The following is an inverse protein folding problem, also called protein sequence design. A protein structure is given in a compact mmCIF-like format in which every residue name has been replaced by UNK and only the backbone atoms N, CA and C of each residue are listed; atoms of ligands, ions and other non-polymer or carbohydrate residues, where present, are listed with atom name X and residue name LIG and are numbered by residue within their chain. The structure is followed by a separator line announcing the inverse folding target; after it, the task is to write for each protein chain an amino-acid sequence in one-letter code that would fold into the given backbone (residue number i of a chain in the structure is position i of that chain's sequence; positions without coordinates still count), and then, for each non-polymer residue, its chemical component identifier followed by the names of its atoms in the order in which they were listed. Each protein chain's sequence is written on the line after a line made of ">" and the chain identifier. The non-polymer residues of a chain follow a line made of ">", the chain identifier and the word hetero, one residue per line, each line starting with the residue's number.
data_IF_579529200397
#
_entry.id   IF_579529200397
#
_cell.length_a   1.000
_cell.length_b   1.000
_cell.length_c   1.000
_cell.angle_alpha   90.00
_cell.angle_beta   90.00
_cell.angle_gamma   90.00
#
_symmetry.space_group_name_H-M   'P 1'
#
loop_
_entity.id
_entity.type
_entity.pdbx_description
1 polymer ?
#
# COMPACT_ATOMS: atom_id res chain seq x y z
N UNK A 1 -29.77 7.91 -4.62
CA UNK A 1 -28.25 6.85 -4.16
C UNK A 1 -26.85 7.26 -4.66
N UNK A 2 -26.84 6.99 -6.36
CA UNK A 2 -25.40 7.92 -6.82
C UNK A 2 -24.86 8.60 -6.32
N UNK A 3 -25.44 9.70 -6.34
CA UNK A 3 -25.15 10.85 -5.62
C UNK A 3 -24.95 10.83 -4.24
N UNK A 4 -25.20 10.43 -3.48
CA UNK A 4 -25.23 10.41 -2.04
C UNK A 4 -23.76 9.54 -2.00
N UNK A 5 -23.63 8.68 -2.77
CA UNK A 5 -22.48 7.86 -2.49
C UNK A 5 -20.97 8.28 -3.56
N UNK A 6 -21.83 9.19 -4.15
CA UNK A 6 -20.34 9.69 -4.66
C UNK A 6 -20.34 11.64 -5.28
N UNK A 7 -20.58 12.28 -4.11
CA UNK A 7 -20.95 13.85 -4.36
C UNK A 7 -20.71 15.02 -5.33
N UNK A 8 -19.63 14.03 -5.49
CA UNK A 8 -18.09 14.58 -6.44
C UNK A 8 -17.78 14.06 -8.43
N UNK A 9 -19.53 13.43 -8.08
CA UNK A 9 -19.08 12.59 -9.78
C UNK A 9 -18.08 10.94 -9.47
N UNK A 10 -18.58 10.30 -10.43
CA UNK A 10 -17.65 8.91 -10.36
C UNK A 10 -16.27 9.38 -10.96
N UNK A 11 -16.67 9.84 -12.27
CA UNK A 11 -15.05 10.10 -13.03
C UNK A 11 -13.31 10.01 -12.74
N UNK A 12 -13.40 10.26 -11.12
CA UNK A 12 -12.04 10.48 -10.26
C UNK A 12 -11.75 9.14 -9.74
N UNK A 13 -12.84 8.13 -9.76
CA UNK A 13 -12.62 7.17 -8.65
C UNK A 13 -12.63 6.10 -10.05
N UNK A 14 -13.09 6.43 -11.22
CA UNK A 14 -12.50 5.14 -12.77
C UNK A 14 -11.19 5.82 -12.86
N UNK A 15 -10.83 6.91 -13.27
CA UNK A 15 -9.85 7.31 -13.66
C UNK A 15 -8.92 7.10 -12.81
N UNK A 16 -8.42 7.50 -11.22
CA UNK A 16 -7.94 6.86 -10.41
C UNK A 16 -7.79 5.12 -10.22
N UNK A 17 -8.85 4.63 -10.52
CA UNK A 17 -8.44 3.24 -10.84
C UNK A 17 -7.78 2.64 -11.78
N UNK A 18 -8.00 3.42 -12.84
CA UNK A 18 -7.24 3.23 -14.49
C UNK A 18 -5.80 3.64 -14.37
N UNK A 19 -5.60 4.64 -13.77
CA UNK A 19 -4.20 4.88 -13.30
C UNK A 19 -3.33 4.24 -12.59
N UNK A 20 -4.31 3.79 -11.26
CA UNK A 20 -3.69 2.85 -10.19
C UNK A 20 -3.20 1.48 -10.97
N UNK A 21 -4.21 0.77 -11.89
CA UNK A 21 -3.84 -0.26 -12.60
C UNK A 21 -2.89 -0.56 -13.37
N UNK A 22 -2.81 0.68 -14.29
CA UNK A 22 -1.75 0.95 -14.94
C UNK A 22 -0.30 0.93 -14.00
N UNK A 23 -0.17 1.93 -13.01
CA UNK A 23 1.05 1.44 -12.30
C UNK A 23 1.56 0.23 -12.28
N UNK A 24 0.54 -0.21 -11.42
CA UNK A 24 0.98 -1.53 -11.06
C UNK A 24 1.28 -2.25 -12.27
N UNK A 25 0.58 -2.37 -13.41
CA UNK A 25 0.91 -3.21 -14.60
C UNK A 25 2.27 -3.35 -14.70
N UNK A 26 2.57 -1.46 -15.27
CA UNK A 26 3.68 -1.83 -15.69
C UNK A 26 5.03 -2.20 -14.90
N UNK A 27 5.11 -2.35 -13.96
CA UNK A 27 6.64 -3.29 -13.33
C UNK A 27 6.02 -4.79 -13.35
N UNK A 28 4.80 -4.90 -13.26
CA UNK A 28 4.13 -6.68 -13.57
C UNK A 28 5.08 -6.73 -14.84
N UNK A 29 4.91 -6.15 -16.10
CA UNK A 29 5.28 -6.41 -17.48
C UNK A 29 6.74 -6.65 -17.47
N UNK A 30 7.51 -5.37 -16.97
CA UNK A 30 8.81 -5.38 -16.84
C UNK A 30 9.72 -5.99 -16.03
N UNK A 31 9.13 -7.06 -14.76
CA UNK A 31 9.82 -7.55 -13.65
C UNK A 31 9.30 -8.87 -13.70
N UNK A 32 8.14 -8.96 -13.97
CA UNK A 32 7.23 -10.28 -14.24
C UNK A 32 7.14 -10.62 -12.52
N UNK A 33 7.06 -9.58 -11.80
CA UNK A 33 6.80 -9.08 -10.24
C UNK A 33 5.77 -8.62 -9.74
N UNK A 34 4.97 -8.78 -8.99
CA UNK A 34 4.00 -8.21 -8.09
C UNK A 34 4.16 -6.86 -7.65
N UNK A 35 4.02 -5.60 -7.46
CA UNK A 35 3.92 -4.51 -7.00
C UNK A 35 3.64 -4.34 -5.47
N UNK A 36 4.61 -4.39 -4.24
CA UNK A 36 4.18 -4.45 -3.35
C UNK A 36 4.88 -3.84 -2.16
N UNK A 37 4.55 -3.00 -1.75
CA UNK A 37 4.98 -1.89 -0.32
C UNK A 37 5.77 -2.49 0.52
N UNK A 38 5.25 -3.63 1.42
CA UNK A 38 5.56 -4.86 2.26
C UNK A 38 7.14 -5.51 1.59
N UNK A 39 6.89 -5.39 0.15
CA UNK A 39 8.26 -6.41 -0.35
C UNK A 39 9.53 -5.54 -0.64
N UNK A 40 8.88 -3.86 -0.45
CA UNK A 40 9.52 -2.77 -0.68
C UNK A 40 10.72 -2.89 0.57
N UNK A 41 9.59 -2.74 1.92
CA UNK A 41 10.40 -2.92 2.97
C UNK A 41 11.49 -3.73 3.61
N UNK A 42 10.97 -5.08 3.08
CA UNK A 42 11.87 -6.09 3.54
C UNK A 42 12.94 -6.43 2.47
N UNK A 43 12.72 -5.93 1.23
CA UNK A 43 14.33 -5.68 0.29
C UNK A 43 14.87 -4.75 0.58
N UNK A 44 14.36 -3.49 0.94
CA UNK A 44 15.74 -2.64 1.55
C UNK A 44 16.65 -3.02 2.89
N UNK A 45 15.77 -4.30 3.75
CA UNK A 45 16.81 -4.90 5.00
C UNK A 45 17.67 -5.56 4.35
N UNK A 46 17.98 -5.99 3.46
CA UNK A 46 18.95 -6.96 2.36
C UNK A 46 20.13 -5.87 2.15
N UNK A 47 20.38 -4.46 2.11
CA UNK A 47 21.26 -4.08 2.15
C UNK A 47 21.59 -3.94 4.02
N UNK A 48 21.09 -3.96 5.00
CA UNK A 48 21.53 -3.75 6.07
C UNK A 48 21.63 -4.93 6.87
N UNK A 49 20.73 -5.78 7.14
CA UNK A 49 20.75 -7.08 7.49
C UNK A 49 21.52 -8.41 6.93
N UNK A 50 22.16 -8.87 7.50
CA UNK A 50 22.74 -10.20 7.08
C UNK A 50 22.20 -11.77 7.43
N UNK A 51 21.27 -11.43 7.92
CA UNK A 51 20.05 -12.72 8.21
C UNK A 51 19.57 -13.29 7.33
N UNK A 52 19.41 -14.88 6.76
CA UNK A 52 19.19 -16.03 6.05
C UNK A 52 18.03 -15.25 5.14
N UNK A 53 17.25 -14.90 5.59
CA UNK A 53 15.74 -14.43 5.37
C UNK A 53 16.05 -13.74 4.35
N UNK A 54 16.69 -12.26 5.03
CA UNK A 54 16.78 -10.88 3.64
C UNK A 54 17.81 -11.31 2.42
N UNK A 55 18.74 -12.38 2.98
CA UNK A 55 19.59 -12.44 1.72
C UNK A 55 19.20 -13.22 0.66
N UNK A 56 18.23 -13.52 0.85
CA UNK A 56 17.72 -14.59 -0.49
C UNK A 56 18.03 -13.72 -1.93
N UNK A 57 18.16 -14.55 -2.57
CA UNK A 57 18.34 -14.07 -4.31
C UNK A 57 17.15 -13.59 -4.57
N UNK A 58 15.89 -13.87 -4.20
CA UNK A 58 14.71 -13.12 -4.97
C UNK A 58 14.87 -11.75 -4.04
N UNK A 59 14.97 -11.56 -2.51
CA UNK A 59 15.26 -9.92 -2.39
C UNK A 59 16.34 -9.30 -2.32
N UNK A 60 17.71 -10.00 -3.24
CA UNK A 60 18.63 -9.34 -3.92
C UNK A 60 18.82 -9.06 -5.18
N UNK A 61 17.77 -9.38 -5.90
CA UNK A 61 17.59 -9.24 -7.51
C UNK A 61 16.56 -8.22 -7.79
N UNK A 62 15.42 -8.03 -6.88
CA UNK A 62 14.63 -7.42 -7.15
C UNK A 62 14.00 -5.75 -5.89
N UNK A 63 15.88 -5.88 -5.17
CA UNK A 63 15.71 -4.17 -4.46
C UNK A 63 15.79 -3.16 -5.06
N UNK A 64 16.27 -3.33 -6.08
CA UNK A 64 16.54 -1.86 -7.03
C UNK A 64 15.38 -1.54 -7.57
N UNK A 65 14.61 -2.07 -8.48
CA UNK A 65 13.56 -1.73 -8.80
C UNK A 65 12.30 -1.11 -7.93
N UNK A 66 12.42 -2.22 -6.84
CA UNK A 66 11.58 -1.23 -5.74
C UNK A 66 11.66 -0.21 -4.99
N UNK A 67 13.06 0.14 -5.14
CA UNK A 67 13.34 1.62 -4.57
C UNK A 67 12.80 2.48 -5.99
N UNK A 68 12.87 1.88 -6.94
CA UNK A 68 12.26 2.89 -8.19
C UNK A 68 10.72 3.16 -7.92
N UNK A 69 10.26 2.36 -7.65
CA UNK A 69 8.66 1.54 -7.31
C UNK A 69 8.52 2.88 -5.92
N UNK A 70 9.25 2.94 -4.84
CA UNK A 70 8.97 3.48 -3.94
C UNK A 70 9.42 4.67 -4.22
N UNK A 71 10.38 5.26 -4.84
CA UNK A 71 10.39 6.86 -5.54
C UNK A 71 9.69 7.37 -6.02
N UNK A 72 9.01 6.47 -6.88
CA UNK A 72 7.68 6.80 -8.11
C UNK A 72 6.46 7.21 -7.01
N UNK A 73 6.11 6.32 -6.29
CA UNK A 73 5.10 6.85 -5.07
C UNK A 73 5.20 8.00 -4.19
N UNK A 74 6.48 8.35 -3.94
CA UNK A 74 7.03 9.40 -3.15
C UNK A 74 6.33 11.06 -4.02
N UNK A 75 7.56 10.27 -4.68
CA UNK A 75 7.34 11.35 -6.03
C UNK A 75 6.03 12.15 -6.64
N UNK A 76 5.13 10.79 -6.86
CA UNK A 76 3.82 11.72 -7.21
C UNK A 76 2.99 12.12 -5.77
N UNK A 77 3.47 11.92 -4.93
CA UNK A 77 2.52 12.36 -3.54
C UNK A 77 2.86 13.78 -3.74
N UNK A 78 4.27 13.86 -3.37
CA UNK A 78 5.10 15.12 -3.36
C UNK A 78 4.46 16.11 -4.64
N UNK A 79 4.14 15.86 -6.11
CA UNK A 79 4.13 16.56 -7.18
C UNK A 79 2.28 17.20 -7.16
N UNK A 80 1.51 16.16 -6.71
CA UNK A 80 0.24 16.50 -5.95
C UNK A 80 0.15 17.61 -5.43
N UNK A 81 1.12 17.60 -4.20
CA UNK A 81 0.71 18.54 -3.11
C UNK A 81 1.35 19.94 -3.67
N UNK A 82 2.32 19.99 -4.13
CA UNK A 82 3.28 20.49 -5.24
C UNK A 82 1.93 21.69 -6.35
N UNK A 83 1.32 21.12 -6.71
CA UNK A 83 0.59 21.27 -8.10
C UNK A 83 -0.73 21.85 -7.10
N UNK A 84 -1.67 21.45 -6.32
CA UNK A 84 -2.91 21.16 -5.79
C UNK A 84 -2.86 22.02 -4.30
N UNK A 85 -1.82 22.46 -3.70
CA UNK A 85 -1.68 23.36 -2.52
C UNK A 85 -1.07 22.30 -1.15
N UNK A 86 -1.21 22.86 0.12
CA UNK A 86 -1.43 22.28 1.20
C UNK A 86 -2.67 21.69 1.23
N UNK A 87 -2.13 20.04 1.33
CA UNK A 87 -3.14 18.95 1.84
C UNK A 87 -3.54 19.34 3.61
N UNK A 88 -4.65 18.92 3.77
CA UNK A 88 -5.22 18.82 5.65
C UNK A 88 -4.61 18.15 6.10
N UNK A 89 -2.97 18.34 6.76
CA UNK A 89 -2.51 17.96 7.67
C UNK A 89 -3.43 17.39 9.08
N UNK A 90 -3.52 16.38 9.41
CA UNK A 90 -3.86 15.84 10.25
C UNK A 90 -3.07 15.37 11.55
N UNK A 91 -3.14 16.02 12.42
CA UNK A 91 -2.16 16.13 13.69
C UNK A 91 -2.07 14.79 14.43
N UNK A 92 -1.58 14.49 14.47
CA UNK A 92 -1.31 12.89 15.37
C UNK A 92 -0.17 12.55 15.73
N UNK A 93 -0.29 12.43 17.27
CA UNK A 93 0.69 11.92 18.11
C UNK A 93 1.86 10.89 17.32
N UNK A 94 2.84 10.90 17.42
CA UNK A 94 3.77 10.41 16.31
C UNK A 94 3.96 9.30 17.69
N UNK A 95 3.69 8.39 18.69
CA UNK A 95 3.39 7.50 19.31
C UNK A 95 2.20 6.15 18.37
N UNK A 96 1.36 6.67 17.93
CA UNK A 96 0.52 6.41 17.28
C UNK A 96 0.86 5.92 16.04
N UNK A 97 1.57 7.15 15.35
CA UNK A 97 2.24 6.76 13.65
C UNK A 97 3.13 5.32 14.56
N UNK A 98 4.24 5.38 15.38
CA UNK A 98 5.15 4.75 15.64
C UNK A 98 4.10 2.85 16.14
N UNK A 99 3.24 3.15 16.68
CA UNK A 99 2.70 1.47 17.28
C UNK A 99 1.85 1.26 15.63
N UNK A 100 1.03 1.99 15.11
CA UNK A 100 0.22 2.13 14.13
C UNK A 100 1.47 1.50 13.21
N UNK A 101 2.47 1.82 12.42
CA UNK A 101 3.54 1.44 11.51
C UNK A 101 4.02 -0.20 12.22
N UNK A 102 3.81 -0.66 13.70
CA UNK A 102 4.90 -1.58 13.87
C UNK A 102 3.68 -2.69 14.08
N UNK A 103 2.33 -2.62 14.32
CA UNK A 103 0.95 -3.35 13.88
C UNK A 103 1.10 -3.85 12.79
N UNK A 104 0.97 -2.56 11.89
CA UNK A 104 0.35 -2.78 10.68
C UNK A 104 1.61 -4.00 9.72
N UNK A 105 3.21 -3.65 10.15
CA UNK A 105 4.47 -4.37 9.88
C UNK A 105 4.16 -5.84 10.20
N UNK A 106 3.74 -5.95 11.50
CA UNK A 106 3.82 -7.81 11.56
C UNK A 106 2.68 -8.36 11.10
N UNK A 107 1.36 -7.44 11.04
CA UNK A 107 0.06 -7.54 10.49
C UNK A 107 0.11 -8.45 8.87
N UNK A 108 0.83 -7.53 8.07
CA UNK A 108 1.43 -7.43 6.84
C UNK A 108 2.01 -8.71 6.27
N UNK A 109 3.45 -8.79 7.42
CA UNK A 109 3.90 -10.26 7.32
C UNK A 109 3.31 -11.62 7.40
N UNK A 110 2.08 -11.62 8.80
CA UNK A 110 1.61 -12.56 9.21
C UNK A 110 0.98 -13.18 7.79
N UNK A 111 0.20 -11.94 7.01
CA UNK A 111 -0.63 -12.08 5.87
C UNK A 111 0.16 -12.45 4.57
N UNK A 112 1.53 -12.50 5.10
CA UNK A 112 2.10 -12.71 3.53
C UNK A 112 2.38 -11.77 2.24
N UNK A 113 1.80 -10.75 2.72
CA UNK A 113 1.22 -9.15 1.48
C UNK A 113 0.65 -8.30 2.88
N UNK A 114 1.04 -6.93 1.93
CA UNK A 114 0.41 -5.41 2.35
C UNK A 114 -0.94 -5.70 1.51
N UNK A 115 -2.00 -4.20 2.06
CA UNK A 115 -3.19 -4.30 1.46
C UNK A 115 -2.91 -3.94 -0.15
N UNK A 116 -1.96 -3.58 -0.64
CA UNK A 116 -1.91 -3.33 -2.06
C UNK A 116 -1.35 -4.30 -2.49
N UNK A 117 -0.71 -5.65 -1.91
CA UNK A 117 -0.19 -6.92 -2.78
C UNK A 117 -2.10 -7.72 -2.77
N UNK A 118 -2.24 -7.89 -1.44
CA UNK A 118 -4.21 -8.26 -1.48
C UNK A 118 -5.12 -7.72 -2.08
N UNK A 119 -5.08 -6.69 -1.96
CA UNK A 119 -6.03 -5.90 -2.81
C UNK A 119 -6.04 -5.19 -3.55
N UNK A 120 -4.98 -5.18 -4.38
CA UNK A 120 -4.87 -4.62 -5.68
C UNK A 120 -4.51 -5.62 -6.65
N UNK A 121 -3.10 -5.95 -6.59
CA UNK A 121 -2.56 -7.15 -7.52
C UNK A 121 -3.58 -8.67 -7.14
N UNK A 122 -3.60 -9.14 -5.71
CA UNK A 122 -4.25 -10.26 -5.55
C UNK A 122 -5.74 -10.19 -5.94
N UNK A 123 -6.49 -9.57 -5.85
CA UNK A 123 -7.50 -9.15 -6.23
C UNK A 123 -8.10 -9.31 -7.90
N UNK A 124 -7.00 -8.67 -8.39
CA UNK A 124 -6.60 -8.61 -9.82
C UNK A 124 -6.30 -10.08 -10.08
N UNK A 125 -5.73 -10.68 -10.02
CA UNK A 125 -5.52 -12.31 -9.87
C UNK A 125 -6.57 -13.17 -9.75
N UNK A 126 -7.65 -12.75 -9.16
CA UNK A 126 -8.63 -13.58 -8.29
C UNK A 126 -8.40 -14.66 -7.52
N UNK A 127 -7.07 -14.41 -6.91
CA UNK A 127 -6.67 -14.94 -5.04
C UNK A 127 -7.52 -15.09 -3.97
N UNK A 128 -8.08 -16.46 -4.14
CA UNK A 128 -9.33 -16.52 -2.62
C UNK A 128 -8.94 -15.68 -1.10
N UNK A 129 -7.32 -16.14 -0.97
CA UNK A 129 -6.54 -15.87 0.41
C UNK A 129 -6.68 -14.61 0.21
N UNK A 130 -6.75 -13.64 -0.99
CA UNK A 130 -6.26 -12.54 -1.32
C UNK A 130 -7.52 -11.69 -0.96
N UNK A 131 -8.71 -12.51 -1.35
CA UNK A 131 -9.81 -11.84 -0.97
C UNK A 131 -10.18 -11.91 0.32
N UNK A 132 -10.09 -12.86 0.95
CA UNK A 132 -10.20 -13.15 2.17
C UNK A 132 -9.47 -12.16 3.02
N UNK A 133 -8.10 -12.01 2.86
CA UNK A 133 -7.22 -11.22 3.81
C UNK A 133 -7.91 -9.46 3.36
N UNK A 134 -8.18 -9.12 2.45
CA UNK A 134 -8.46 -7.77 2.00
C UNK A 134 -10.10 -7.37 2.89
N UNK A 135 -10.88 -8.57 2.75
CA UNK A 135 -12.33 -8.40 3.53
C UNK A 135 -11.55 -8.38 4.80
N UNK A 136 -10.93 -8.98 5.29
CA UNK A 136 -10.60 -8.65 6.60
C UNK A 136 -9.60 -7.60 7.39
N UNK A 137 -8.82 -6.82 6.59
CA UNK A 137 -8.40 -5.43 6.72
C UNK A 137 -9.05 -4.56 6.68
N UNK A 138 -9.98 -4.55 5.70
CA UNK A 138 -11.22 -3.41 5.58
C UNK A 138 -11.84 -3.59 6.86
N UNK A 139 -12.39 -4.54 7.29
CA UNK A 139 -13.31 -4.57 8.11
C UNK A 139 -12.86 -4.38 8.86
N UNK A 140 -11.94 -4.53 9.43
CA UNK A 140 -11.04 -4.04 11.18
C UNK A 140 -10.63 -2.83 10.82
N UNK A 141 -10.19 -2.36 9.68
CA UNK A 141 -9.90 -0.53 9.14
C UNK A 141 -11.01 -0.26 9.96
N UNK A 142 -12.14 -0.01 9.28
CA UNK A 142 -13.34 0.96 9.37
C UNK A 142 -13.83 0.38 11.10
N UNK A 143 -13.72 -0.87 11.68
CA UNK A 143 -13.62 -0.83 13.08
C UNK A 143 -12.91 0.63 13.72
N UNK A 144 -12.15 0.02 13.86
CA UNK A 144 -10.71 0.74 14.26
C UNK A 144 -10.96 2.27 14.23
N UNK A 145 -11.15 2.64 12.80
CA UNK A 145 -11.41 3.92 12.40
C UNK A 145 -12.54 4.55 13.37
N UNK A 146 -14.00 3.91 13.25
CA UNK A 146 -14.83 4.35 14.10
C UNK A 146 -14.33 4.62 15.71
N UNK A 147 -13.99 3.63 15.92
CA UNK A 147 -13.92 3.83 17.23
C UNK A 147 -12.96 4.60 17.85
N UNK A 148 -11.61 4.78 17.12
CA UNK A 148 -11.09 5.97 17.21
C UNK A 148 -11.49 7.54 17.05
N UNK A 149 -12.19 7.66 15.78
CA UNK A 149 -13.43 8.70 15.83
C UNK A 149 -14.12 9.05 17.01
N UNK A 150 -14.29 8.12 17.57
CA UNK A 150 -15.60 8.16 19.11
C UNK A 150 -14.69 8.71 20.42
N UNK A 151 -13.14 8.78 20.26
CA UNK A 151 -12.49 8.98 21.19
C UNK A 151 -11.75 10.25 21.01
N UNK A 152 -11.52 10.28 19.83
CA UNK A 152 -10.61 12.11 19.29
C UNK A 152 -12.29 13.44 19.36
#
# INVERSE_FOLDING_TARGET
>A
MFEVLFPLGVAQYVLGGLLVGFGIAVPYIFTGTVAGVSTFFTATWSYCCSGSFFQTDWYKSTRSWRWFLTAGLVSGGFFYVALTGPIVVTEFAWWRLLLGGVLVGIGARMSGGCTSGHGICGLAALERVSLVATLTFLTVAIIVAHITALVL
#
